data_IF_754740642032
#
_entry.id   IF_754740642032
#
_cell.length_a   1.000
_cell.length_b   1.000
_cell.length_c   1.000
_cell.angle_alpha   90.00
_cell.angle_beta   90.00
_cell.angle_gamma   90.00
#
_symmetry.space_group_name_H-M   'P 1'
#
loop_
_entity.id
_entity.type
_entity.pdbx_description
1 polymer ?
#
# COMPACT_ATOMS: atom_id res chain seq x y z
N UNK A 1 16.04 3.06 -9.22
CA UNK A 1 15.31 2.92 -10.97
C UNK A 1 15.57 1.45 -11.22
N UNK A 2 14.72 1.41 -11.34
CA UNK A 2 14.52 0.06 -11.68
C UNK A 2 15.59 -0.26 -13.41
N UNK A 3 16.39 -0.94 -12.92
CA UNK A 3 17.45 -1.64 -13.95
C UNK A 3 16.64 -2.80 -14.86
N UNK A 4 16.02 -2.43 -16.00
CA UNK A 4 15.55 -3.12 -17.17
C UNK A 4 16.47 -4.20 -17.43
N UNK A 5 16.87 -3.79 -18.14
CA UNK A 5 18.29 -5.12 -18.55
C UNK A 5 18.65 -5.86 -17.64
N UNK A 6 18.83 -5.85 -16.21
CA UNK A 6 19.03 -7.04 -15.44
C UNK A 6 17.76 -7.46 -15.16
N UNK A 7 16.74 -6.89 -15.16
CA UNK A 7 14.77 -7.71 -15.50
C UNK A 7 14.53 -8.49 -16.02
N UNK A 8 15.18 -8.54 -17.52
CA UNK A 8 15.03 -8.94 -18.29
C UNK A 8 15.88 -10.33 -18.65
N UNK A 9 16.69 -9.97 -18.08
CA UNK A 9 18.16 -11.14 -17.56
C UNK A 9 17.38 -12.39 -17.00
N UNK A 10 17.09 -11.74 -15.68
CA UNK A 10 16.71 -12.13 -14.68
C UNK A 10 15.10 -13.35 -15.09
N UNK A 11 14.46 -12.75 -15.93
CA UNK A 11 13.07 -13.42 -16.57
C UNK A 11 13.29 -14.76 -17.23
N UNK A 12 14.41 -14.26 -18.45
CA UNK A 12 14.81 -15.21 -19.00
C UNK A 12 15.62 -16.57 -18.32
N UNK A 13 16.59 -16.37 -17.42
CA UNK A 13 17.01 -17.31 -16.55
C UNK A 13 15.88 -17.97 -16.18
N UNK A 14 14.98 -17.41 -15.39
CA UNK A 14 13.78 -17.71 -14.56
C UNK A 14 12.85 -18.75 -15.52
N UNK A 15 12.43 -18.56 -16.74
CA UNK A 15 11.75 -19.16 -17.79
C UNK A 15 12.59 -20.38 -18.34
N UNK A 16 13.87 -20.23 -18.41
CA UNK A 16 14.88 -21.49 -18.55
C UNK A 16 14.69 -22.32 -17.46
N UNK A 17 14.75 -21.88 -16.27
CA UNK A 17 14.91 -22.09 -15.05
C UNK A 17 13.47 -23.23 -14.87
N UNK A 18 12.45 -22.57 -15.35
CA UNK A 18 11.31 -23.61 -14.89
C UNK A 18 10.97 -24.29 -16.27
N UNK A 19 12.08 -24.59 -17.10
CA UNK A 19 11.81 -25.43 -18.39
C UNK A 19 10.89 -25.02 -19.31
N UNK A 20 10.63 -23.59 -19.55
CA UNK A 20 10.48 -23.21 -20.59
C UNK A 20 10.88 -22.78 -21.92
N UNK A 21 10.16 -22.61 -23.22
CA UNK A 21 10.72 -22.73 -24.39
C UNK A 21 10.96 -21.14 -24.81
N UNK A 22 12.05 -20.31 -24.06
CA UNK A 22 11.91 -18.82 -24.60
C UNK A 22 11.75 -18.20 -25.69
N UNK A 23 11.78 -19.13 -26.84
CA UNK A 23 11.64 -18.63 -28.52
C UNK A 23 10.21 -18.79 -28.90
N UNK A 24 9.13 -19.16 -27.98
CA UNK A 24 8.46 -19.71 -28.39
C UNK A 24 7.30 -18.11 -28.27
N UNK A 25 6.47 -17.61 -29.77
CA UNK A 25 6.27 -16.21 -29.61
C UNK A 25 5.48 -15.81 -28.87
N UNK A 26 4.78 -16.53 -27.76
CA UNK A 26 4.31 -16.17 -26.84
C UNK A 26 5.13 -15.36 -25.48
N UNK A 27 6.34 -15.75 -25.41
CA UNK A 27 7.40 -15.45 -24.96
C UNK A 27 8.53 -14.68 -24.92
N UNK A 28 8.07 -14.65 -26.77
CA UNK A 28 9.46 -13.89 -27.26
C UNK A 28 9.79 -12.47 -26.23
N UNK A 29 8.76 -11.21 -25.77
CA UNK A 29 8.33 -10.36 -25.68
C UNK A 29 8.63 -10.19 -24.13
N UNK A 30 8.23 -11.38 -23.28
CA UNK A 30 7.72 -11.04 -22.08
C UNK A 30 8.91 -11.00 -21.23
N UNK A 31 10.03 -10.86 -20.98
CA UNK A 31 11.21 -10.47 -20.23
C UNK A 31 10.96 -8.55 -20.43
N UNK A 32 10.94 -7.91 -21.44
CA UNK A 32 10.55 -6.54 -21.68
C UNK A 32 8.98 -6.03 -21.10
N UNK A 33 7.95 -6.99 -21.57
CA UNK A 33 6.55 -6.67 -20.80
C UNK A 33 7.34 -6.68 -19.27
N UNK A 34 7.52 -7.17 -18.45
CA UNK A 34 8.20 -7.70 -16.88
C UNK A 34 9.02 -6.68 -16.92
N UNK A 35 10.10 -6.45 -17.43
CA UNK A 35 10.54 -5.18 -17.48
C UNK A 35 9.75 -3.60 -17.11
N UNK A 36 9.41 -3.57 -17.69
CA UNK A 36 8.05 -1.99 -18.04
C UNK A 36 7.15 -2.14 -16.66
N UNK A 37 6.94 -3.28 -16.02
CA UNK A 37 5.58 -3.87 -15.09
C UNK A 37 6.74 -3.51 -14.10
N UNK A 38 7.80 -3.70 -13.99
CA UNK A 38 8.59 -3.36 -12.46
C UNK A 38 8.86 -2.11 -12.51
N UNK A 39 8.88 -1.01 -13.39
CA UNK A 39 8.98 0.49 -13.17
C UNK A 39 7.87 0.55 -12.89
N UNK A 40 6.35 0.56 -12.97
CA UNK A 40 5.13 0.24 -12.02
C UNK A 40 5.16 -0.22 -10.98
N UNK A 41 5.15 -1.22 -10.62
CA UNK A 41 5.11 -2.00 -9.31
C UNK A 41 5.91 -1.70 -8.29
N UNK A 42 7.10 -1.28 -8.61
CA UNK A 42 8.10 -0.86 -8.21
C UNK A 42 8.79 0.71 -7.86
N UNK A 43 7.76 0.62 -8.52
CA UNK A 43 8.11 2.91 -8.52
C UNK A 43 8.13 3.62 -7.47
N UNK A 44 7.66 2.89 -6.64
CA UNK A 44 7.88 3.76 -4.64
C UNK A 44 8.72 3.31 -4.09
N UNK A 45 9.87 2.64 -4.78
CA UNK A 45 11.19 2.50 -4.13
C UNK A 45 11.77 3.51 -3.72
N UNK A 46 12.69 3.98 -2.78
CA UNK A 46 13.19 4.81 -2.29
C UNK A 46 12.66 6.17 -2.31
N UNK A 47 11.22 6.22 -2.53
CA UNK A 47 10.52 7.64 -2.91
C UNK A 47 9.76 7.27 -1.21
N UNK A 48 9.41 8.84 -0.60
CA UNK A 48 8.16 8.96 0.74
C UNK A 48 7.27 9.71 0.23
N UNK A 49 6.55 9.69 0.69
CA UNK A 49 4.91 10.28 0.54
C UNK A 49 4.69 12.17 1.01
N UNK A 50 5.89 12.11 1.74
CA UNK A 50 6.19 13.58 2.32
C UNK A 50 5.36 14.74 1.22
N UNK A 51 6.02 14.75 0.09
CA UNK A 51 5.89 15.68 -0.89
C UNK A 51 4.81 16.04 -0.88
N UNK A 52 3.41 14.63 -1.07
CA UNK A 52 2.17 15.20 -1.50
C UNK A 52 1.36 15.52 -0.29
N UNK A 53 1.60 15.54 1.31
CA UNK A 53 1.31 16.05 2.34
C UNK A 53 1.23 17.12 2.48
N UNK A 54 2.16 17.84 1.82
CA UNK A 54 3.16 19.16 2.50
C UNK A 54 2.01 20.23 1.99
N UNK A 55 1.05 20.08 0.70
CA UNK A 55 0.26 21.25 0.80
C UNK A 55 -1.07 20.58 1.52
N UNK A 56 -1.29 21.29 2.64
CA UNK A 56 -2.38 22.02 3.80
C UNK A 56 -3.60 22.91 3.33
N UNK A 57 -4.34 23.14 4.12
CA UNK A 57 -5.52 24.20 4.03
C UNK A 57 -5.44 24.51 5.76
N UNK A 58 -5.59 25.55 6.11
CA UNK A 58 -6.43 25.53 7.74
C UNK A 58 -8.03 25.16 7.73
N UNK A 59 -8.23 25.03 8.72
CA UNK A 59 -9.56 25.05 9.07
C UNK A 59 -9.44 25.06 11.11
N UNK A 60 -10.91 25.54 10.75
CA UNK A 60 -11.23 25.85 12.21
C UNK A 60 -11.82 24.40 13.08
N UNK A 61 -12.46 23.41 11.94
CA UNK A 61 -12.95 22.59 12.65
C UNK A 61 -11.84 20.90 12.73
N UNK A 62 -11.98 20.49 13.70
CA UNK A 62 -11.02 19.62 14.32
C UNK A 62 -11.59 18.02 14.07
N UNK A 63 -12.94 17.86 13.80
CA UNK A 63 -13.94 16.90 13.59
C UNK A 63 -12.76 15.57 12.45
N UNK A 64 -13.26 14.61 12.93
CA UNK A 64 -12.65 13.90 12.48
C UNK A 64 -12.70 13.54 10.83
N UNK A 65 -11.77 13.21 9.70
CA UNK A 65 -11.26 13.39 8.62
C UNK A 65 -11.31 11.84 8.01
N UNK A 66 -12.30 11.43 7.27
CA UNK A 66 -12.22 9.75 6.85
C UNK A 66 -12.24 9.43 5.51
N UNK A 67 -10.91 9.03 4.81
CA UNK A 67 -11.06 8.85 3.66
C UNK A 67 -10.58 6.73 3.74
N UNK A 68 -11.84 6.23 3.23
CA UNK A 68 -12.22 5.23 2.88
C UNK A 68 -12.23 4.25 1.76
N UNK A 69 -11.96 2.97 1.93
CA UNK A 69 -12.25 2.29 0.21
C UNK A 69 -11.12 2.26 -1.07
N UNK A 70 -9.84 3.07 -0.30
CA UNK A 70 -8.82 3.22 -1.03
C UNK A 70 -8.24 2.40 -1.73
N UNK A 71 -8.55 1.83 -2.84
CA UNK A 71 -7.51 0.08 -3.76
C UNK A 71 -6.34 0.19 -3.83
N UNK A 72 -5.95 -0.50 -3.55
CA UNK A 72 -4.23 -0.58 -3.36
C UNK A 72 -3.96 -2.18 -3.94
N UNK A 73 -2.49 -2.14 -4.31
CA UNK A 73 -2.37 -2.72 -5.09
C UNK A 73 -0.46 -3.39 -4.59
N UNK A 74 -0.33 -4.31 -4.37
CA UNK A 74 1.40 -4.00 -3.41
C UNK A 74 1.87 -5.57 -3.85
N UNK A 75 3.31 -6.08 -3.44
CA UNK A 75 3.74 -7.05 -3.91
C UNK A 75 4.53 -7.63 -2.23
N UNK A 76 4.19 -9.02 -2.00
CA UNK A 76 4.69 -9.41 -1.03
C UNK A 76 6.01 -9.55 -1.46
N UNK A 77 7.00 -9.30 -0.17
CA UNK A 77 8.39 -9.27 -0.57
C UNK A 77 9.21 -10.63 -0.12
N UNK A 78 8.41 -11.53 0.46
CA UNK A 78 8.84 -12.78 0.49
C UNK A 78 8.57 -13.63 -0.78
N UNK A 79 7.67 -13.62 -1.43
CA UNK A 79 7.44 -14.58 -2.80
C UNK A 79 7.40 -13.43 -4.54
N UNK A 80 7.44 -12.23 -3.93
CA UNK A 80 7.20 -11.36 -4.83
C UNK A 80 5.91 -11.75 -5.91
N UNK A 81 4.74 -12.02 -5.27
CA UNK A 81 3.60 -12.21 -5.20
C UNK A 81 2.52 -11.11 -5.22
N UNK A 82 1.38 -10.97 -6.11
CA UNK A 82 0.70 -9.55 -5.52
C UNK A 82 -0.34 -9.91 -4.33
N UNK A 83 -0.66 -8.58 -3.16
CA UNK A 83 -1.71 -8.67 -2.44
C UNK A 83 -2.28 -7.83 -2.71
N UNK A 84 -3.78 -7.45 -2.37
CA UNK A 84 -4.19 -6.19 -2.72
C UNK A 84 -5.24 -6.03 -1.49
N UNK A 85 -5.81 -5.15 -1.54
CA UNK A 85 -6.86 -4.50 -0.70
C UNK A 85 -8.00 -2.91 -0.89
N UNK A 86 -8.44 -2.86 0.12
CA UNK A 86 -8.33 -1.74 0.69
C UNK A 86 -7.82 -1.13 2.17
N UNK A 87 -7.43 0.27 1.99
CA UNK A 87 -7.22 1.12 3.15
C UNK A 87 -7.83 2.37 3.55
N UNK A 88 -8.09 2.32 4.68
CA UNK A 88 -9.09 3.07 5.68
C UNK A 88 -8.00 3.96 6.20
N UNK A 89 -8.03 5.36 6.55
CA UNK A 89 -7.05 6.28 6.78
C UNK A 89 -8.24 7.21 7.40
N UNK A 90 -8.24 7.87 8.50
CA UNK A 90 -8.84 8.74 9.40
C UNK A 90 -7.34 9.65 10.02
N UNK A 91 -7.66 10.70 10.48
CA UNK A 91 -7.12 11.41 11.20
C UNK A 91 -7.51 12.71 11.79
N UNK A 92 -7.45 13.32 13.06
CA UNK A 92 -8.50 14.16 13.67
C UNK A 92 -7.27 15.33 13.50
N UNK A 93 -7.78 16.94 12.69
CA UNK A 93 -7.20 17.59 12.05
C UNK A 93 -6.04 18.60 13.51
N UNK A 94 -5.42 19.36 13.70
CA UNK A 94 -4.45 20.13 14.36
C UNK A 94 -4.95 20.99 13.55
N UNK A 95 -5.87 22.38 12.99
CA UNK A 95 -5.80 23.45 12.86
C UNK A 95 -5.31 23.60 11.23
N UNK A 96 -5.35 22.08 10.36
CA UNK A 96 -4.56 22.03 9.26
C UNK A 96 -5.55 20.37 8.76
N UNK A 97 -5.60 20.15 7.13
CA UNK A 97 -6.26 19.20 6.51
C UNK A 97 -5.39 19.42 5.23
N UNK A 98 -5.14 18.25 4.51
CA UNK A 98 -4.59 17.54 3.26
C UNK A 98 -5.25 17.50 2.52
N UNK A 99 -5.15 17.77 1.06
CA UNK A 99 -6.25 17.12 0.12
C UNK A 99 -6.33 15.74 0.38
N UNK A 100 -7.84 15.25 0.12
CA UNK A 100 -8.32 13.72 0.15
C UNK A 100 -7.60 13.23 -0.92
N UNK A 101 -6.63 13.71 -2.08
CA UNK A 101 -6.62 12.85 -3.03
C UNK A 101 -4.67 12.33 -2.76
N UNK A 102 -4.48 13.12 -1.96
CA UNK A 102 -2.64 13.18 -1.50
C UNK A 102 -3.12 11.94 0.12
N UNK A 103 -3.90 11.37 0.23
CA UNK A 103 -4.30 10.74 1.30
C UNK A 103 -4.06 9.37 0.73
N UNK A 104 -4.81 9.25 -0.51
CA UNK A 104 -4.54 7.77 -1.70
C UNK A 104 -3.47 7.92 -2.36
N UNK A 105 -2.55 9.01 -2.51
CA UNK A 105 -0.88 8.99 -3.25
C UNK A 105 -0.43 8.24 -1.71
N UNK A 106 -0.33 8.52 -0.87
CA UNK A 106 0.57 7.75 0.53
C UNK A 106 0.18 6.73 0.31
N UNK A 107 -1.14 6.08 0.42
CA UNK A 107 -0.87 4.43 -0.03
C UNK A 107 -0.17 4.12 -0.86
N UNK A 108 -0.62 4.81 -2.27
CA UNK A 108 0.00 4.46 -3.48
C UNK A 108 1.82 4.58 -3.63
N UNK A 109 2.60 5.29 -2.91
CA UNK A 109 3.59 5.17 -3.02
C UNK A 109 4.09 4.06 -2.17
N UNK A 110 3.75 3.98 -1.14
CA UNK A 110 4.09 2.91 0.15
C UNK A 110 3.50 1.34 -0.24
N UNK A 111 2.73 1.64 -1.65
CA UNK A 111 2.04 0.20 -1.85
C UNK A 111 2.93 -0.79 -2.89
N UNK A 112 3.37 0.58 -4.17
CA UNK A 112 4.38 -0.10 -4.86
C UNK A 112 5.86 -0.24 -5.05
N UNK A 113 6.12 -1.16 -4.00
CA UNK A 113 7.56 -1.57 -3.60
C UNK A 113 7.04 -3.21 -2.79
N UNK A 114 8.17 -4.05 -3.02
CA UNK A 114 8.27 -5.33 -2.15
C UNK A 114 7.74 -4.96 -1.08
N UNK A 115 6.76 -5.49 0.30
CA UNK A 115 6.02 -4.80 1.11
C UNK A 115 5.62 -6.01 1.84
N UNK A 116 5.50 -6.09 3.19
CA UNK A 116 4.31 -6.56 4.41
C UNK A 116 3.53 -5.74 4.71
N UNK A 117 2.33 -6.29 4.84
CA UNK A 117 1.13 -5.61 4.61
C UNK A 117 1.66 -4.62 6.98
N UNK A 118 1.59 -5.32 7.64
CA UNK A 118 1.93 -4.75 8.70
C UNK A 118 2.66 -3.50 8.71
N UNK A 119 4.11 -3.39 7.82
CA UNK A 119 5.03 -2.90 7.53
C UNK A 119 4.45 -1.34 6.68
N UNK A 120 3.56 -1.85 5.80
CA UNK A 120 3.06 -0.71 4.78
C UNK A 120 1.76 0.12 5.66
N UNK A 121 1.20 -0.45 6.94
CA UNK A 121 0.33 0.45 7.36
C UNK A 121 1.06 1.39 8.34
N UNK A 122 1.81 0.57 9.26
CA UNK A 122 2.93 1.23 9.93
C UNK A 122 3.67 2.52 9.12
N UNK A 123 3.99 2.20 7.89
CA UNK A 123 4.82 3.70 6.95
C UNK A 123 3.60 5.18 6.33
N UNK A 124 2.45 4.17 6.18
CA UNK A 124 1.19 5.33 6.00
C UNK A 124 0.79 6.16 7.14
N UNK A 125 0.75 5.25 8.62
CA UNK A 125 0.04 6.17 9.51
C UNK A 125 2.02 7.24 10.21
N UNK A 126 3.13 6.88 9.86
CA UNK A 126 4.27 7.49 10.08
C UNK A 126 4.27 8.60 9.26
N UNK A 127 3.85 8.26 8.01
CA UNK A 127 4.09 8.95 6.76
C UNK A 127 2.95 10.69 7.46
N UNK A 128 1.80 10.29 7.38
CA UNK A 128 0.15 11.58 8.43
C UNK A 128 1.09 11.84 9.51
N UNK A 129 1.85 11.04 10.18
CA UNK A 129 2.24 11.97 11.75
C UNK A 129 3.12 12.82 11.99
N UNK A 130 4.25 12.66 10.93
CA UNK A 130 4.91 12.87 10.53
C UNK A 130 5.11 14.75 9.79
N UNK A 131 3.99 14.59 8.91
CA UNK A 131 3.60 15.63 8.12
C UNK A 131 2.59 16.37 8.25
N UNK A 132 1.27 16.03 9.07
CA UNK A 132 0.15 16.62 9.71
C UNK A 132 0.30 17.10 10.74
N UNK A 133 1.01 16.06 11.69
CA UNK A 133 1.04 16.75 12.78
C UNK A 133 -0.35 16.73 13.31
N UNK A 134 -1.24 16.13 13.33
CA UNK A 134 -2.53 15.94 13.80
C UNK A 134 -3.08 15.01 14.90
N UNK A 135 -3.38 15.45 15.99
CA UNK A 135 -4.16 14.81 17.49
C UNK A 135 -4.19 13.57 17.54
N UNK A 136 -4.49 13.04 16.60
CA UNK A 136 -4.57 11.60 16.04
C UNK A 136 -4.80 11.29 14.86
N UNK A 137 -3.95 9.54 15.19
CA UNK A 137 -4.56 8.60 13.59
C UNK A 137 -4.87 7.39 13.78
N UNK A 138 -5.73 7.06 12.78
CA UNK A 138 -5.87 5.45 12.69
C UNK A 138 -6.03 4.91 11.24
N UNK A 139 -4.92 3.83 10.70
CA UNK A 139 -5.06 3.04 9.69
C UNK A 139 -5.15 1.77 9.94
N UNK A 140 -6.28 1.34 8.49
CA UNK A 140 -6.44 0.05 9.01
C UNK A 140 -6.39 -0.31 7.44
N UNK A 141 -5.66 -1.33 7.10
CA UNK A 141 -5.49 -2.49 5.79
C UNK A 141 -6.24 -3.81 5.79
N UNK A 142 -7.10 -3.69 4.91
CA UNK A 142 -7.75 -5.17 4.80
C UNK A 142 -7.16 -5.98 3.40
N UNK A 143 -6.73 -6.90 3.33
CA UNK A 143 -6.05 -7.43 1.81
C UNK A 143 -6.22 -9.07 1.94
N UNK A 144 -6.36 -9.35 0.46
CA UNK A 144 -6.00 -10.74 0.03
C UNK A 144 -4.51 -10.87 -0.87
N UNK A 145 -4.32 -11.60 0.06
CA UNK A 145 -2.74 -12.15 -0.23
C UNK A 145 -2.97 -13.56 -1.46
N UNK A 146 -2.29 -13.68 -2.32
CA UNK A 146 -2.10 -14.23 -3.39
C UNK A 146 -0.83 -15.92 -3.35
N UNK A 147 -0.34 -15.12 -2.53
CA UNK A 147 0.95 -16.13 -1.72
C UNK A 147 -0.10 -17.24 -0.68
N UNK A 148 -0.83 -16.72 -0.14
CA UNK A 148 -1.54 -17.93 0.19
C UNK A 148 -2.88 -18.30 -0.42
N UNK A 149 -3.49 -17.86 -1.15
CA UNK A 149 -4.85 -18.12 -1.53
C UNK A 149 -4.94 -19.25 -3.25
N UNK A 150 -3.42 -18.90 -3.67
CA UNK A 150 -3.44 -19.41 -5.14
C UNK A 150 -2.21 -20.27 -4.70
N UNK A 151 -1.72 -20.78 -3.92
CA UNK A 151 -0.35 -21.77 -3.51
C UNK A 151 0.23 -22.36 -2.24
N UNK A 152 0.82 -22.97 -1.89
CA UNK A 152 0.86 -23.34 -0.60
C UNK A 152 -0.15 -23.64 0.21
N UNK A 153 -0.85 -22.46 1.36
CA UNK A 153 -2.07 -23.38 1.96
C UNK A 153 -2.95 -23.55 1.49
N UNK A 154 -3.68 -22.59 0.40
CA UNK A 154 -4.26 -22.61 -0.94
C UNK A 154 -5.68 -22.24 0.18
N UNK A 155 -6.05 -21.16 0.83
CA UNK A 155 -6.82 -20.47 1.61
C UNK A 155 -7.85 -19.23 0.74
N UNK A 156 -8.34 -19.59 -0.60
CA UNK A 156 -9.50 -18.52 -0.91
C UNK A 156 -10.18 -17.68 -0.05
N UNK A 157 -10.65 -16.72 -0.42
CA UNK A 157 -11.09 -15.88 0.81
C UNK A 157 -11.07 -14.99 1.90
N UNK A 158 -9.72 -15.73 2.15
CA UNK A 158 -8.97 -15.72 3.46
C UNK A 158 -8.46 -13.67 3.50
N UNK A 159 -8.35 -12.94 4.13
CA UNK A 159 -7.91 -11.82 4.19
C UNK A 159 -7.34 -11.78 5.50
N UNK A 160 -6.09 -10.70 5.09
CA UNK A 160 -6.02 -9.98 6.50
C UNK A 160 -6.10 -8.50 6.95
N UNK A 161 -6.17 -8.32 7.98
CA UNK A 161 -6.31 -6.98 8.72
C UNK A 161 -5.27 -6.47 9.16
N UNK A 162 -5.27 -5.34 9.05
CA UNK A 162 -3.99 -4.57 9.85
C UNK A 162 -4.22 -3.59 10.08
N UNK A 163 -4.08 -2.96 11.97
CA UNK A 163 -4.50 -1.10 12.44
C UNK A 163 -3.31 -1.18 13.13
N UNK A 164 -3.09 0.18 12.59
CA UNK A 164 -2.24 1.06 13.62
C UNK A 164 -3.04 2.44 14.30
N UNK A 165 -2.14 3.00 15.04
CA UNK A 165 -3.01 4.26 15.94
C UNK A 165 -2.23 5.04 16.36
N UNK A 166 -2.20 6.07 16.03
CA UNK A 166 -1.63 7.55 16.89
C UNK A 166 -2.46 8.39 17.61
N UNK A 167 -1.58 9.23 18.60
CA UNK A 167 -2.51 10.26 19.67
C UNK A 167 -3.60 9.69 20.25
N UNK A 168 -5.07 10.44 20.05
CA UNK A 168 -5.83 10.32 20.72
C UNK A 168 -6.77 9.14 20.08
N UNK A 169 -6.12 8.25 18.78
CA UNK A 169 -6.99 6.86 18.49
C UNK A 169 -6.83 5.78 19.59
N UNK A 170 -5.23 6.09 19.87
CA UNK A 170 -4.50 5.13 21.34
C UNK A 170 -5.01 5.55 22.43
N UNK A 171 -5.97 6.64 22.69
CA UNK A 171 -5.83 6.79 23.69
C UNK A 171 -7.30 6.24 24.01
N UNK A 172 -8.43 6.90 23.07
CA UNK A 172 -9.74 6.91 23.03
C UNK A 172 -10.19 5.47 22.77
N UNK A 173 -10.64 4.22 23.23
CA UNK A 173 -11.60 3.42 22.52
C UNK A 173 -12.77 3.52 21.76
N UNK A 174 -13.66 4.70 21.77
CA UNK A 174 -14.79 5.29 21.32
C UNK A 174 -14.61 5.47 19.93
N UNK A 175 -13.35 6.55 20.01
CA UNK A 175 -12.99 6.78 18.41
C UNK A 175 -12.58 6.13 17.86
N UNK A 176 -11.90 4.52 17.99
CA UNK A 176 -11.86 3.34 17.62
C UNK A 176 -12.71 3.07 16.89
N UNK A 177 -13.65 2.39 17.96
CA UNK A 177 -15.05 2.23 17.78
C UNK A 177 -15.77 2.67 16.23
N UNK A 178 -15.74 4.39 16.78
CA UNK A 178 -16.44 5.28 16.01
C UNK A 178 -16.13 4.83 13.89
N UNK A 179 -14.75 4.83 14.47
CA UNK A 179 -13.73 4.69 13.22
C UNK A 179 -14.30 3.27 12.00
N UNK A 180 -14.00 2.36 12.86
CA UNK A 180 -14.60 1.06 12.84
C UNK A 180 -16.28 0.67 12.06
N UNK A 181 -16.64 1.89 13.08
CA UNK A 181 -18.41 1.69 12.58
C UNK A 181 -18.77 2.62 11.45
N UNK A 182 -17.87 3.42 10.52
CA UNK A 182 -17.68 4.74 9.51
C UNK A 182 -16.89 3.44 8.56
N UNK A 183 -16.31 2.30 8.83
CA UNK A 183 -15.49 2.46 7.48
C UNK A 183 -16.49 0.93 7.25
N UNK A 184 -17.28 0.20 8.24
CA UNK A 184 -17.96 -1.29 7.93
C UNK A 184 -19.74 -0.07 7.30
N UNK A 185 -19.93 0.58 7.32
CA UNK A 185 -21.64 1.77 6.97
C UNK A 185 -20.91 1.66 5.52
#
# INVERSE_FOLDING_TARGET
>A
MVDKAKIEQAVRLLLEGIGEDITREGLIDTPDRIARMCEEIYGGLGHEADQHLLKQFPVENNEIVLEKDITFYSMCEHHLMPFYGKAHLAYIPNGKVTGLSKLARTVEVYSIRPQIQERLTVQIADALERTLDPKGIMVMLEAEHTCMTMRGIKKPGSKTITTVTRGAFTEDKELQKMFLSMVKG
#
